data_IF_025242973483
#
_entry.id   IF_025242973483
#
_cell.length_a   1.000
_cell.length_b   1.000
_cell.length_c   1.000
_cell.angle_alpha   90.00
_cell.angle_beta   90.00
_cell.angle_gamma   90.00
#
_symmetry.space_group_name_H-M   'P 1'
#
loop_
_entity.id
_entity.type
_entity.pdbx_description
1 polymer ?
#
# COMPACT_ATOMS: atom_id res chain seq x y z
N UNK A 1 4.39 9.27 -26.43
CA UNK A 1 5.19 10.41 -27.18
C UNK A 1 5.15 9.75 -28.08
N UNK A 2 5.54 10.72 -29.21
CA UNK A 2 5.71 10.51 -30.52
C UNK A 2 7.45 10.13 -31.13
N UNK A 3 7.36 9.11 -32.14
CA UNK A 3 8.45 9.43 -32.24
C UNK A 3 9.51 10.30 -33.23
N UNK A 4 8.64 11.25 -33.61
CA UNK A 4 9.13 12.75 -34.44
C UNK A 4 9.29 13.25 -33.03
N UNK A 5 8.95 13.48 -31.65
CA UNK A 5 9.19 14.30 -30.84
C UNK A 5 10.31 13.68 -30.15
N UNK A 6 10.76 13.05 -30.11
CA UNK A 6 11.88 12.10 -28.90
C UNK A 6 13.06 12.42 -30.03
N UNK A 7 12.76 12.73 -31.78
CA UNK A 7 14.05 13.05 -32.53
C UNK A 7 13.55 14.49 -32.73
N UNK A 8 13.44 15.33 -32.37
CA UNK A 8 13.23 16.79 -32.21
C UNK A 8 14.14 17.49 -30.87
N UNK A 9 13.73 16.82 -29.43
CA UNK A 9 14.38 16.77 -28.80
C UNK A 9 16.10 16.48 -28.49
N UNK A 10 16.15 14.93 -29.28
CA UNK A 10 17.17 14.82 -29.43
C UNK A 10 17.98 15.34 -30.52
N UNK A 11 17.80 16.12 -31.40
CA UNK A 11 18.41 16.82 -32.45
C UNK A 11 19.06 18.42 -31.88
N UNK A 12 18.11 18.81 -30.69
CA UNK A 12 18.25 19.82 -29.89
C UNK A 12 19.12 19.91 -29.36
N UNK A 13 18.94 19.30 -28.45
CA UNK A 13 20.09 18.72 -27.25
C UNK A 13 21.44 18.67 -28.17
N UNK A 14 21.72 17.81 -29.45
CA UNK A 14 23.26 18.15 -30.19
C UNK A 14 23.75 19.44 -30.30
N UNK A 15 22.70 20.09 -31.17
CA UNK A 15 23.15 21.38 -31.65
C UNK A 15 23.66 22.31 -30.82
N UNK A 16 22.99 22.40 -29.72
CA UNK A 16 23.69 23.64 -28.05
C UNK A 16 24.77 23.16 -28.29
N UNK A 17 25.25 21.81 -27.63
CA UNK A 17 26.41 21.25 -27.03
C UNK A 17 27.94 21.37 -28.10
N UNK A 18 27.34 20.97 -29.32
CA UNK A 18 28.36 21.21 -30.15
C UNK A 18 29.22 22.51 -30.74
N UNK A 19 27.97 23.51 -30.56
CA UNK A 19 28.15 24.93 -31.05
C UNK A 19 29.53 25.69 -29.55
N UNK A 20 29.32 25.06 -28.18
CA UNK A 20 29.85 25.29 -27.30
C UNK A 20 30.96 24.59 -27.08
N UNK A 21 31.03 23.59 -27.28
CA UNK A 21 32.64 23.07 -27.45
C UNK A 21 33.73 23.44 -28.48
N UNK A 22 32.85 23.95 -29.80
CA UNK A 22 33.51 24.42 -30.44
C UNK A 22 34.27 25.88 -30.17
N UNK A 23 34.31 26.62 -29.26
CA UNK A 23 34.62 27.72 -28.72
C UNK A 23 35.58 28.15 -27.99
N UNK A 24 36.46 26.76 -27.42
CA UNK A 24 37.51 26.26 -26.56
C UNK A 24 38.46 26.04 -26.73
N UNK A 25 39.35 26.86 -28.03
CA UNK A 25 40.36 26.20 -28.06
C UNK A 25 41.88 25.81 -26.90
N UNK A 26 42.39 24.81 -27.02
CA UNK A 26 43.36 23.92 -26.78
C UNK A 26 43.65 24.00 -24.90
N UNK A 27 44.33 23.20 -24.18
CA UNK A 27 44.73 22.02 -24.01
C UNK A 27 44.72 21.06 -23.00
N UNK A 28 44.71 20.09 -22.90
CA UNK A 28 44.79 19.21 -22.19
C UNK A 28 43.65 18.24 -22.22
N UNK A 29 44.52 16.85 -22.64
CA UNK A 29 44.27 15.42 -22.00
C UNK A 29 43.41 14.72 -22.77
N UNK A 30 43.35 14.03 -23.65
CA UNK A 30 42.80 12.73 -24.36
C UNK A 30 42.15 11.24 -23.55
N UNK A 31 41.99 11.69 -22.05
CA UNK A 31 41.88 10.90 -20.96
C UNK A 31 40.19 11.11 -20.30
N UNK A 32 39.93 13.05 -20.82
CA UNK A 32 38.42 13.01 -20.46
C UNK A 32 37.50 12.77 -21.14
N UNK A 33 37.58 12.30 -22.50
CA UNK A 33 36.89 12.09 -23.48
C UNK A 33 36.49 10.65 -23.47
N UNK A 34 37.46 9.40 -22.97
CA UNK A 34 37.20 8.12 -22.91
C UNK A 34 36.24 7.90 -21.57
N UNK A 35 36.41 8.64 -20.33
CA UNK A 35 35.62 8.48 -19.03
C UNK A 35 34.21 8.81 -19.37
N UNK A 36 34.27 9.83 -20.36
CA UNK A 36 33.02 10.61 -21.03
C UNK A 36 31.87 9.51 -21.43
N UNK A 37 32.55 8.91 -22.90
CA UNK A 37 31.97 7.99 -23.43
C UNK A 37 31.55 6.38 -22.79
N UNK A 38 32.50 6.10 -21.78
CA UNK A 38 32.17 4.96 -20.90
C UNK A 38 30.97 5.20 -19.64
N UNK A 39 30.95 6.70 -19.84
CA UNK A 39 30.15 6.86 -18.40
C UNK A 39 28.96 6.32 -19.13
N UNK A 40 28.13 6.93 -20.38
CA UNK A 40 26.99 7.30 -21.26
C UNK A 40 27.04 5.99 -21.91
N UNK A 41 27.54 4.89 -22.19
CA UNK A 41 27.72 3.64 -22.32
C UNK A 41 27.15 2.63 -21.64
N UNK A 42 27.97 2.71 -20.15
CA UNK A 42 27.29 1.99 -19.07
C UNK A 42 25.96 2.23 -18.47
N UNK A 43 25.68 3.73 -18.83
CA UNK A 43 23.95 4.37 -18.29
C UNK A 43 23.29 3.80 -19.09
N UNK A 44 23.45 3.77 -20.60
CA UNK A 44 22.89 3.34 -21.35
C UNK A 44 22.64 1.76 -21.83
N UNK A 45 24.01 0.84 -21.25
CA UNK A 45 23.14 -0.23 -20.99
C UNK A 45 22.85 -0.99 -19.70
N UNK A 46 23.21 0.19 -18.51
CA UNK A 46 22.06 0.04 -17.53
C UNK A 46 20.62 0.44 -17.74
N UNK A 47 20.20 1.17 -18.45
CA UNK A 47 19.01 1.53 -19.26
C UNK A 47 18.14 0.61 -19.86
N UNK A 48 19.35 -0.05 -20.83
CA UNK A 48 18.88 -1.51 -21.85
C UNK A 48 18.67 -2.21 -20.69
N UNK A 49 19.40 -2.80 -20.05
CA UNK A 49 19.46 -4.20 -19.43
C UNK A 49 18.14 -3.92 -18.32
N UNK A 50 17.68 -3.11 -17.68
CA UNK A 50 16.77 -2.82 -17.06
C UNK A 50 15.28 -2.83 -17.96
N UNK A 51 15.37 -2.64 -19.11
CA UNK A 51 14.16 -2.58 -20.01
C UNK A 51 13.92 -4.06 -20.87
N UNK A 52 15.40 -5.25 -21.25
CA UNK A 52 15.52 -6.22 -21.89
C UNK A 52 15.15 -7.42 -20.54
N UNK A 53 15.16 -7.28 -19.46
CA UNK A 53 15.20 -8.32 -18.14
C UNK A 53 13.43 -9.11 -18.41
N UNK A 54 13.30 -9.96 -18.83
CA UNK A 54 12.14 -10.58 -18.83
C UNK A 54 11.84 -10.21 -17.31
N UNK A 55 10.78 -9.85 -16.86
CA UNK A 55 10.00 -9.72 -15.52
C UNK A 55 9.71 -11.17 -14.98
N UNK A 56 10.56 -11.63 -13.92
CA UNK A 56 11.29 -12.77 -13.29
C UNK A 56 9.96 -13.58 -13.90
N UNK A 57 9.60 -14.65 -14.22
CA UNK A 57 8.11 -15.43 -14.25
C UNK A 57 8.64 -16.60 -13.27
N UNK A 58 7.47 -16.42 -12.47
CA UNK A 58 7.61 -17.76 -11.39
C UNK A 58 7.52 -18.98 -12.43
N UNK A 59 8.68 -19.61 -11.63
CA UNK A 59 8.86 -20.80 -12.24
C UNK A 59 8.18 -22.10 -11.65
N UNK A 60 6.87 -21.81 -11.39
CA UNK A 60 5.95 -22.78 -10.98
C UNK A 60 5.27 -23.54 -11.77
N UNK A 61 5.27 -24.86 -11.77
CA UNK A 61 4.82 -25.30 -13.37
C UNK A 61 3.36 -24.73 -13.98
N UNK A 62 3.63 -24.06 -14.90
CA UNK A 62 2.47 -23.37 -15.84
C UNK A 62 1.09 -24.25 -15.70
N UNK A 63 1.30 -24.96 -15.48
CA UNK A 63 0.01 -25.81 -15.04
C UNK A 63 -1.27 -25.98 -14.62
N UNK A 64 -0.13 -25.66 -13.17
CA UNK A 64 -1.21 -25.78 -11.86
C UNK A 64 -2.30 -24.49 -11.35
N UNK A 65 -1.36 -23.28 -12.07
CA UNK A 65 -1.51 -21.54 -11.26
C UNK A 65 -2.80 -21.54 -11.70
N UNK A 66 -4.27 -20.86 -10.77
CA UNK A 66 -4.91 -20.11 -11.64
C UNK A 66 -4.53 -18.44 -11.19
N UNK A 67 -4.27 -17.81 -11.61
CA UNK A 67 -3.99 -16.12 -11.55
C UNK A 67 -5.05 -15.34 -11.36
N UNK A 68 -5.44 -14.59 -10.34
CA UNK A 68 -6.15 -14.14 -10.35
C UNK A 68 -6.38 -12.78 -11.34
N UNK A 69 -7.80 -12.62 -11.90
CA UNK A 69 -7.27 -10.72 -12.91
C UNK A 69 -6.80 -9.79 -12.53
N UNK A 70 -6.36 -9.29 -12.87
CA UNK A 70 -6.41 -7.36 -12.77
C UNK A 70 -7.69 -7.05 -12.30
N UNK A 71 -7.62 -6.19 -11.09
CA UNK A 71 -9.02 -5.50 -11.39
C UNK A 71 -9.58 -4.37 -12.72
N UNK A 72 -10.47 -4.54 -12.79
CA UNK A 72 -11.13 -3.61 -14.09
C UNK A 72 -11.29 -2.96 -13.94
N UNK A 73 -10.21 -1.54 -14.13
CA UNK A 73 -10.42 -0.08 -14.77
C UNK A 73 -11.68 -0.05 -15.35
N UNK A 74 -12.49 0.00 -14.79
CA UNK A 74 -13.75 0.54 -15.88
C UNK A 74 -13.28 2.02 -16.25
N UNK A 75 -12.72 2.45 -17.65
CA UNK A 75 -12.42 3.61 -17.97
C UNK A 75 -13.92 3.92 -18.52
N UNK A 76 -13.59 5.41 -18.10
CA UNK A 76 -14.77 6.09 -18.64
C UNK A 76 -14.86 6.84 -20.12
N UNK A 77 -16.50 6.11 -20.40
CA UNK A 77 -16.41 5.73 -22.11
C UNK A 77 -16.06 7.33 -22.63
N UNK A 78 -15.70 7.06 -23.34
CA UNK A 78 -15.22 8.24 -24.24
C UNK A 78 -15.60 8.22 -25.57
N UNK A 79 -16.48 9.34 -25.88
CA UNK A 79 -17.67 9.71 -27.04
C UNK A 79 -17.28 9.14 -28.58
N UNK A 80 -15.49 9.05 -29.10
CA UNK A 80 -15.08 8.51 -29.78
C UNK A 80 -15.10 6.91 -29.93
N UNK A 81 -15.29 6.12 -29.06
CA UNK A 81 -15.49 5.05 -28.97
C UNK A 81 -16.68 4.13 -29.47
N UNK A 82 -17.93 5.13 -29.49
CA UNK A 82 -19.13 4.73 -29.91
C UNK A 82 -19.68 5.43 -31.46
N UNK A 83 -20.52 4.45 -32.06
CA UNK A 83 -21.45 4.55 -33.21
C UNK A 83 -22.19 6.21 -33.04
N UNK A 84 -23.15 5.87 -31.75
CA UNK A 84 -24.44 6.92 -31.91
C UNK A 84 -24.32 7.65 -30.56
N UNK A 85 -24.58 8.88 -30.89
CA UNK A 85 -24.78 9.70 -29.60
C UNK A 85 -26.09 8.58 -28.13
N UNK A 86 -26.48 7.97 -28.72
CA UNK A 86 -27.50 7.07 -27.44
C UNK A 86 -26.62 6.19 -27.38
N UNK A 87 -26.03 5.62 -28.09
CA UNK A 87 -24.48 4.05 -27.48
C UNK A 87 -24.38 5.01 -26.47
N UNK A 88 -23.03 6.40 -26.56
CA UNK A 88 -22.79 6.66 -25.79
C UNK A 88 -23.22 7.01 -24.59
N UNK A 89 -24.00 7.73 -24.81
CA UNK A 89 -25.02 7.57 -23.47
C UNK A 89 -25.95 6.95 -22.13
N UNK A 90 -25.61 5.81 -22.78
CA UNK A 90 -26.27 4.80 -22.36
C UNK A 90 -24.97 4.06 -21.15
N UNK A 91 -23.63 4.24 -22.33
CA UNK A 91 -22.34 3.31 -21.79
C UNK A 91 -22.18 4.48 -20.46
N UNK A 92 -22.60 5.44 -20.81
CA UNK A 92 -21.61 6.72 -19.38
C UNK A 92 -22.85 6.51 -18.07
N UNK A 93 -24.21 6.44 -18.59
CA UNK A 93 -25.19 6.05 -17.69
C UNK A 93 -24.64 4.77 -16.52
N UNK A 94 -24.42 3.87 -17.51
CA UNK A 94 -24.02 2.98 -16.90
C UNK A 94 -22.71 2.62 -15.91
N UNK A 95 -21.74 3.04 -16.59
CA UNK A 95 -20.89 3.15 -15.81
C UNK A 95 -20.96 4.48 -14.60
N UNK A 96 -21.51 5.03 -14.70
CA UNK A 96 -21.87 6.51 -13.30
C UNK A 96 -22.76 5.50 -12.17
N UNK A 97 -23.48 4.76 -12.91
CA UNK A 97 -24.71 3.52 -11.85
C UNK A 97 -23.55 2.72 -11.42
N UNK A 98 -22.56 1.91 -12.19
CA UNK A 98 -21.20 1.00 -11.61
C UNK A 98 -20.65 1.48 -10.47
N UNK A 99 -19.92 2.93 -10.67
CA UNK A 99 -19.16 3.97 -9.93
C UNK A 99 -20.04 3.80 -8.57
N UNK A 100 -21.58 4.36 -8.56
CA UNK A 100 -22.51 4.75 -7.68
C UNK A 100 -22.04 3.23 -6.49
N UNK A 101 -22.64 1.90 -7.32
CA UNK A 101 -23.01 0.96 -6.57
C UNK A 101 -21.42 0.58 -5.63
N UNK A 102 -20.22 0.36 -6.62
CA UNK A 102 -19.16 0.33 -5.76
C UNK A 102 -19.34 1.38 -4.69
N UNK A 103 -19.17 2.82 -4.86
CA UNK A 103 -18.91 3.07 -3.79
C UNK A 103 -19.64 2.90 -2.69
N UNK A 104 -21.46 2.99 -2.73
CA UNK A 104 -22.13 2.52 -1.92
C UNK A 104 -21.62 0.80 -0.92
N UNK A 105 -21.19 0.22 -1.89
CA UNK A 105 -20.59 -1.25 -0.90
C UNK A 105 -19.42 -1.22 0.01
N UNK A 106 -18.46 -0.28 -0.99
CA UNK A 106 -17.08 0.05 -0.22
C UNK A 106 -17.47 0.95 1.31
N UNK A 107 -18.17 1.80 0.74
CA UNK A 107 -19.07 2.63 2.32
C UNK A 107 -19.64 1.86 3.48
N UNK A 108 -20.14 0.70 3.04
CA UNK A 108 -21.14 -0.47 4.12
C UNK A 108 -20.03 -0.90 4.44
N UNK A 109 -18.73 -1.33 3.38
CA UNK A 109 -17.83 -2.42 3.86
C UNK A 109 -16.74 -1.93 4.86
N UNK A 110 -16.30 -0.73 4.51
CA UNK A 110 -15.46 0.27 5.85
C UNK A 110 -16.33 0.66 7.17
N UNK A 111 -17.84 1.23 7.22
CA UNK A 111 -18.60 0.72 8.19
C UNK A 111 -18.38 -0.22 9.19
N UNK A 112 -18.48 -1.48 8.89
CA UNK A 112 -18.30 -2.96 8.96
C UNK A 112 -17.19 -3.18 9.69
N UNK A 113 -16.39 -2.77 8.98
CA UNK A 113 -14.66 -2.99 9.41
C UNK A 113 -13.81 -1.70 10.40
N UNK A 114 -14.76 -0.79 10.33
CA UNK A 114 -14.49 0.68 11.49
C UNK A 114 -13.66 -0.29 13.16
N UNK A 115 -14.38 -0.88 13.87
CA UNK A 115 -14.07 -1.88 14.77
C UNK A 115 -12.64 -2.74 14.41
N UNK A 116 -12.68 -3.81 13.55
CA UNK A 116 -11.88 -4.63 13.36
C UNK A 116 -10.55 -3.53 12.76
N UNK A 117 -10.35 -2.38 12.23
CA UNK A 117 -9.35 -1.78 11.82
C UNK A 117 -8.67 -0.48 13.30
N UNK A 118 -9.77 0.04 13.93
CA UNK A 118 -9.47 0.12 15.08
C UNK A 118 -9.03 -0.69 16.58
N UNK A 119 -9.56 -1.81 16.80
CA UNK A 119 -8.80 -2.65 17.61
C UNK A 119 -8.10 -3.29 17.27
N UNK A 120 -7.72 -3.41 16.24
CA UNK A 120 -6.74 -4.77 15.56
C UNK A 120 -5.44 -3.63 15.63
N UNK A 121 -5.68 -2.09 14.99
CA UNK A 121 -4.69 -1.19 15.21
C UNK A 121 -3.76 -0.87 16.59
N UNK A 122 -5.25 -1.34 17.74
CA UNK A 122 -4.42 -0.92 19.36
C UNK A 122 -3.41 -2.31 19.75
N UNK A 123 -3.75 -3.73 18.96
CA UNK A 123 -3.42 -4.96 19.44
C UNK A 123 -2.09 -4.88 18.46
N UNK A 124 -1.97 -4.16 17.10
CA UNK A 124 -1.21 -4.65 16.75
C UNK A 124 -0.37 -3.61 16.74
N UNK A 125 -0.29 -2.50 17.24
CA UNK A 125 0.88 -1.63 17.20
C UNK A 125 1.00 -1.06 18.54
N UNK A 126 1.63 -2.49 19.50
CA UNK A 126 1.67 -2.12 20.91
C UNK A 126 3.43 -1.47 20.83
N UNK A 127 3.68 -1.43 22.41
CA UNK A 127 5.67 -1.39 22.45
C UNK A 127 6.17 -0.11 22.57
N UNK A 128 7.58 0.30 22.72
CA UNK A 128 8.11 1.54 22.70
C UNK A 128 8.98 1.51 21.22
N UNK A 129 9.01 0.35 20.28
CA UNK A 129 9.50 0.64 18.70
C UNK A 129 8.67 1.01 17.73
N UNK A 130 9.09 0.90 16.74
CA UNK A 130 8.14 1.20 15.70
C UNK A 130 7.35 0.15 15.53
N UNK A 131 6.15 0.38 14.79
CA UNK A 131 5.30 -0.76 14.53
C UNK A 131 4.71 -0.24 13.37
N UNK A 132 4.31 -1.36 12.95
CA UNK A 132 3.57 -0.82 11.31
C UNK A 132 2.80 -2.38 11.48
N UNK A 133 1.71 -1.98 10.81
CA UNK A 133 0.40 -2.86 10.48
C UNK A 133 -0.38 -2.39 8.75
N UNK A 134 -0.91 -3.33 8.36
CA UNK A 134 -1.47 -3.50 7.08
C UNK A 134 -2.89 -3.96 7.48
N UNK A 135 -4.29 -2.93 7.62
CA UNK A 135 -5.67 -3.37 8.07
C UNK A 135 -6.12 -4.11 6.59
N UNK A 136 -5.87 -3.44 5.42
CA UNK A 136 -6.54 -3.96 4.08
C UNK A 136 -5.97 -5.70 4.16
N UNK A 137 -4.64 -5.69 4.26
CA UNK A 137 -3.71 -7.24 3.83
C UNK A 137 -4.42 -7.96 5.42
N UNK A 138 -4.52 -7.79 5.93
CA UNK A 138 -5.11 -8.56 7.57
C UNK A 138 -6.32 -8.76 6.56
N UNK A 139 -7.29 -7.99 6.72
CA UNK A 139 -8.76 -8.05 5.93
C UNK A 139 -8.68 -9.10 4.87
N UNK A 140 -8.00 -8.83 3.89
CA UNK A 140 -8.28 -9.91 2.73
C UNK A 140 -7.55 -11.12 3.06
N UNK A 141 -6.57 -11.23 3.76
CA UNK A 141 -6.20 -12.53 4.15
C UNK A 141 -7.21 -13.51 4.93
N UNK A 142 -8.21 -12.93 5.59
CA UNK A 142 -9.06 -13.13 6.40
C UNK A 142 -10.62 -13.23 5.47
N UNK A 143 -10.70 -12.63 4.88
CA UNK A 143 -11.78 -12.53 4.10
C UNK A 143 -11.64 -14.30 3.16
N UNK A 144 -10.15 -14.34 2.29
CA UNK A 144 -10.29 -15.83 2.09
C UNK A 144 -10.35 -16.62 2.71
N UNK A 145 -9.56 -16.97 3.95
CA UNK A 145 -10.14 -17.52 5.07
C UNK A 145 -11.17 -17.72 5.14
N UNK A 146 -12.20 -17.21 5.26
CA UNK A 146 -13.95 -17.17 5.51
C UNK A 146 -14.48 -18.10 4.49
N UNK A 147 -14.04 -17.57 2.93
CA UNK A 147 -14.32 -18.43 2.36
C UNK A 147 -14.00 -19.88 2.67
N UNK A 148 -12.84 -20.45 2.69
CA UNK A 148 -12.42 -21.41 2.80
C UNK A 148 -12.70 -22.24 3.93
N UNK A 149 -12.98 -22.05 4.73
CA UNK A 149 -13.91 -22.17 6.42
C UNK A 149 -15.17 -22.30 6.14
N UNK A 150 -15.29 -23.50 7.38
CA UNK A 150 -17.15 -23.82 7.62
C UNK A 150 -17.18 -23.09 9.17
N UNK A 151 -18.94 -23.22 8.82
CA UNK A 151 -19.58 -23.73 10.61
C UNK A 151 -18.66 -22.19 11.42
N UNK A 152 -18.71 -23.21 12.56
CA UNK A 152 -18.11 -21.89 13.75
C UNK A 152 -16.87 -20.79 13.19
N UNK A 153 -16.21 -21.50 12.47
CA UNK A 153 -14.51 -21.34 12.28
C UNK A 153 -14.71 -19.58 11.33
N UNK A 154 -15.59 -20.12 10.18
CA UNK A 154 -16.40 -19.29 9.34
C UNK A 154 -16.77 -17.85 9.89
N UNK A 155 -17.85 -18.50 11.24
CA UNK A 155 -18.95 -17.69 11.56
C UNK A 155 -17.72 -16.24 12.45
N UNK A 156 -16.90 -16.50 12.77
CA UNK A 156 -16.19 -16.26 14.06
C UNK A 156 -15.69 -14.89 13.23
N UNK A 157 -14.64 -15.52 12.01
CA UNK A 157 -14.10 -14.48 11.02
C UNK A 157 -15.18 -13.61 10.34
N UNK A 158 -16.31 -13.91 10.11
CA UNK A 158 -17.28 -13.15 9.10
C UNK A 158 -17.93 -12.29 10.20
N UNK A 159 -18.09 -12.40 11.53
CA UNK A 159 -18.38 -11.29 12.91
C UNK A 159 -17.37 -10.50 13.58
N UNK A 160 -16.20 -10.52 12.92
CA UNK A 160 -14.97 -9.81 13.05
C UNK A 160 -15.00 -8.61 11.97
N UNK A 161 -15.34 -9.60 10.67
CA UNK A 161 -15.44 -7.99 9.24
C UNK A 161 -16.78 -7.34 9.49
N UNK A 162 -17.23 -7.63 10.48
CA UNK A 162 -18.75 -7.05 10.31
C UNK A 162 -19.69 -7.39 9.20
N UNK A 163 -19.87 -8.66 8.65
CA UNK A 163 -20.60 -9.40 7.64
C UNK A 163 -21.20 -10.22 8.38
N UNK A 164 -22.29 -10.96 7.90
CA UNK A 164 -23.27 -12.13 8.11
C UNK A 164 -22.78 -13.20 6.84
N UNK A 165 -22.58 -13.17 6.09
CA UNK A 165 -22.16 -14.45 4.85
C UNK A 165 -21.31 -13.81 3.86
N UNK A 166 -20.65 -15.28 3.30
CA UNK A 166 -19.58 -15.32 2.40
C UNK A 166 -20.23 -14.44 1.14
N UNK A 167 -21.73 -14.37 0.83
CA UNK A 167 -21.84 -13.72 -0.66
C UNK A 167 -22.05 -12.07 -0.37
N UNK A 168 -22.20 -11.34 0.51
CA UNK A 168 -21.95 -9.89 0.85
C UNK A 168 -20.36 -10.01 1.25
N UNK A 169 -19.66 -10.84 1.63
CA UNK A 169 -18.24 -10.14 1.76
C UNK A 169 -17.49 -10.15 0.49
N UNK A 170 -17.87 -11.38 -0.54
CA UNK A 170 -17.52 -11.29 -1.74
C UNK A 170 -17.38 -9.93 -2.49
N UNK A 171 -18.69 -9.23 -2.58
CA UNK A 171 -18.73 -8.05 -2.87
C UNK A 171 -18.01 -6.84 -2.23
N UNK A 172 -17.87 -6.94 -1.49
CA UNK A 172 -16.95 -6.06 -0.53
C UNK A 172 -15.30 -6.33 -0.61
N UNK A 173 -15.27 -6.94 -0.70
CA UNK A 173 -13.80 -7.89 -0.87
C UNK A 173 -13.31 -7.12 -2.38
N UNK A 174 -13.95 -7.39 -3.25
CA UNK A 174 -14.21 -6.68 -4.88
C UNK A 174 -14.18 -5.21 -4.86
N UNK A 175 -15.28 -4.56 -4.04
CA UNK A 175 -15.15 -3.01 -4.14
C UNK A 175 -14.08 -2.75 -3.55
N UNK A 176 -13.09 -2.94 -1.89
CA UNK A 176 -12.27 -2.81 -1.67
C UNK A 176 -11.39 -2.70 -2.55
N UNK A 177 -10.81 -4.04 -3.13
CA UNK A 177 -10.05 -4.33 -3.52
C UNK A 177 -9.38 -3.51 -5.21
N UNK A 178 -10.77 -3.25 -5.90
CA UNK A 178 -10.73 -2.36 -6.55
C UNK A 178 -10.46 -0.83 -6.36
N UNK A 179 -10.79 -0.33 -5.30
CA UNK A 179 -10.80 0.73 -4.79
C UNK A 179 -9.31 1.06 -4.50
N UNK A 180 -8.72 0.05 -3.65
CA UNK A 180 -6.94 0.46 -3.26
C UNK A 180 -6.51 0.39 -4.40
N UNK A 181 -6.66 -0.41 -5.74
CA UNK A 181 -5.66 -0.72 -6.64
C UNK A 181 -5.07 0.13 -7.32
N UNK A 182 -3.80 0.74 -7.67
CA UNK A 182 -3.75 1.58 -8.50
C UNK A 182 -2.14 0.78 -9.08
N UNK A 183 -1.78 1.12 -10.44
CA UNK A 183 -0.51 0.36 -11.22
C UNK A 183 -0.03 1.45 -12.32
N UNK A 184 -0.05 2.46 -11.89
CA UNK A 184 0.30 3.16 -13.12
C UNK A 184 1.56 4.05 -13.12
N UNK A 185 2.36 3.62 -13.48
CA UNK A 185 4.15 4.16 -14.00
C UNK A 185 4.48 4.13 -12.36
N UNK A 186 4.81 4.87 -11.78
CA UNK A 186 5.28 5.74 -10.22
C UNK A 186 4.39 5.46 -9.14
N UNK A 187 3.11 5.48 -9.63
CA UNK A 187 1.99 5.57 -8.94
C UNK A 187 1.54 4.05 -8.71
N UNK A 188 1.83 3.69 -7.71
CA UNK A 188 1.81 2.13 -7.05
C UNK A 188 0.76 2.24 -5.71
N UNK A 189 -0.48 1.35 -6.29
CA UNK A 189 -1.09 0.55 -5.15
C UNK A 189 -1.63 -0.43 -5.37
N UNK A 190 -0.72 -1.63 -4.87
CA UNK A 190 -0.65 -2.85 -5.22
C UNK A 190 -1.15 -4.10 -4.00
N UNK A 191 -2.31 -4.23 -4.27
CA UNK A 191 -2.70 -4.90 -3.50
C UNK A 191 -2.76 -6.84 -3.86
N UNK A 192 -2.04 -7.86 -3.39
CA UNK A 192 -2.10 -9.06 -4.09
C UNK A 192 -2.44 -10.18 -2.94
N UNK A 193 -3.00 -11.21 -3.32
CA UNK A 193 -3.14 -12.50 -2.10
C UNK A 193 -2.66 -13.62 -3.12
N UNK A 194 -2.18 -14.54 -2.29
CA UNK A 194 -2.04 -16.07 -2.79
C UNK A 194 -2.05 -16.82 -1.50
N UNK A 195 -2.63 -18.16 -2.63
CA UNK A 195 -3.06 -19.29 -2.30
C UNK A 195 -2.20 -20.62 -2.58
N UNK A 196 -1.29 -21.38 -2.10
CA UNK A 196 -0.29 -22.27 -1.95
C UNK A 196 -1.29 -23.73 -1.56
N UNK A 197 -1.34 -24.62 -2.59
CA UNK A 197 -2.15 -25.58 -1.98
C UNK A 197 -0.84 -26.39 -2.37
N UNK A 198 -1.25 -28.18 -1.12
CA UNK A 198 -0.24 -28.91 -1.46
C UNK A 198 -0.82 -29.92 -2.53
N UNK A 199 0.64 -30.01 -3.17
CA UNK A 199 0.34 -31.20 -4.32
C UNK A 199 -0.27 -32.39 -3.66
N UNK A 200 -1.16 -33.52 -4.47
CA UNK A 200 -1.77 -34.25 -4.34
C UNK A 200 -2.58 -34.63 -3.56
N UNK A 201 -3.61 -33.21 -2.98
CA UNK A 201 -4.66 -33.24 -2.89
C UNK A 201 -5.73 -32.86 -2.89
N UNK A 202 -6.82 -33.27 -2.82
CA UNK A 202 -8.03 -32.93 -3.63
C UNK A 202 -8.61 -31.86 -3.17
N UNK A 203 -9.28 -30.72 -3.37
CA UNK A 203 -9.82 -29.65 -3.48
C UNK A 203 -10.85 -29.11 -3.91
N UNK A 204 -11.82 -28.37 -3.34
CA UNK A 204 -13.38 -27.93 -3.86
C UNK A 204 -13.42 -26.88 -4.73
N UNK A 205 -13.24 -27.20 -6.22
CA UNK A 205 -13.19 -26.15 -7.16
C UNK A 205 -13.93 -24.81 -7.08
N UNK A 206 -14.99 -24.80 -6.77
CA UNK A 206 -16.00 -23.82 -6.75
C UNK A 206 -15.20 -23.06 -5.25
N UNK A 207 -14.73 -23.04 -4.79
CA UNK A 207 -14.22 -22.16 -3.42
C UNK A 207 -12.88 -21.82 -4.28
N UNK A 208 -12.39 -22.74 -4.82
CA UNK A 208 -10.76 -21.78 -5.36
C UNK A 208 -11.15 -21.00 -6.69
N UNK A 209 -11.93 -21.44 -7.52
CA UNK A 209 -13.08 -20.36 -8.42
C UNK A 209 -13.47 -19.26 -7.93
N UNK A 210 -14.23 -19.15 -6.69
CA UNK A 210 -14.21 -18.04 -6.15
C UNK A 210 -13.53 -16.92 -5.72
N UNK A 211 -12.17 -17.67 -5.04
CA UNK A 211 -11.04 -17.18 -4.31
C UNK A 211 -10.73 -16.55 -5.67
N UNK A 212 -10.21 -16.93 -6.37
CA UNK A 212 -9.50 -16.10 -8.02
C UNK A 212 -10.57 -15.20 -8.47
N UNK A 213 -11.59 -15.63 -8.75
CA UNK A 213 -12.56 -13.84 -9.48
C UNK A 213 -13.11 -13.45 -8.43
N UNK A 214 -13.41 -13.84 -7.37
CA UNK A 214 -14.20 -12.78 -6.55
C UNK A 214 -13.33 -11.73 -5.66
N UNK A 215 -12.14 -12.64 -4.98
CA UNK A 215 -11.45 -12.14 -3.75
C UNK A 215 -9.80 -11.82 -4.85
N UNK A 216 -9.91 -11.51 -5.76
CA UNK A 216 -8.39 -11.81 -6.49
C UNK A 216 -6.98 -12.31 -6.04
N UNK A 217 -7.41 -13.60 -5.79
CA UNK A 217 -6.30 -14.44 -4.64
C UNK A 217 -5.73 -15.63 -6.15
N UNK A 218 -4.58 -15.12 -6.28
CA UNK A 218 -3.94 -16.36 -7.08
C UNK A 218 -3.78 -17.74 -6.30
N UNK A 219 -4.02 -18.64 -7.08
CA UNK A 219 -3.85 -20.04 -6.50
C UNK A 219 -2.91 -20.62 -7.03
N UNK A 220 -1.76 -21.22 -6.55
CA UNK A 220 -0.86 -22.03 -6.82
C UNK A 220 -1.01 -23.26 -6.08
N UNK A 221 0.10 -24.82 -7.00
CA UNK A 221 -0.16 -25.79 -6.52
C UNK A 221 1.60 -26.11 -6.21
N UNK A 222 1.62 -26.75 -5.24
CA UNK A 222 3.40 -27.63 -5.11
C UNK A 222 3.78 -28.44 -4.09
N UNK A 223 5.20 -29.11 -3.73
CA UNK A 223 5.27 -29.22 -2.42
C UNK A 223 5.37 -28.53 -1.65
N UNK A 224 4.09 -28.14 -0.71
CA UNK A 224 4.62 -27.53 0.48
C UNK A 224 5.92 -27.70 1.53
N UNK A 225 7.08 -27.12 1.71
CA UNK A 225 8.15 -27.48 2.54
C UNK A 225 9.50 -27.79 1.87
N UNK A 226 8.99 -27.58 -0.30
CA UNK A 226 10.10 -28.04 -0.45
C UNK A 226 10.91 -27.00 -0.99
N UNK A 227 12.21 -27.10 -0.94
CA UNK A 227 13.14 -25.49 -1.26
C UNK A 227 12.48 -24.58 -2.28
N UNK A 228 11.88 -25.56 -3.63
CA UNK A 228 11.52 -25.48 -4.40
C UNK A 228 9.88 -24.20 -4.43
N UNK A 229 9.42 -24.52 -3.97
CA UNK A 229 7.98 -24.13 -3.24
C UNK A 229 8.66 -23.24 -2.60
N UNK A 230 9.47 -23.27 -1.30
CA UNK A 230 9.71 -21.58 -0.50
C UNK A 230 10.14 -20.67 -1.43
N UNK A 231 11.14 -21.42 -2.71
CA UNK A 231 11.95 -20.15 -3.65
C UNK A 231 10.54 -19.43 -3.98
N UNK A 232 10.10 -20.01 -4.60
CA UNK A 232 8.52 -19.34 -5.51
C UNK A 232 7.98 -18.35 -4.93
N UNK A 233 7.55 -18.74 -3.35
CA UNK A 233 6.69 -17.82 -2.02
C UNK A 233 7.19 -16.68 -2.29
N UNK A 234 8.75 -16.89 -1.90
CA UNK A 234 9.34 -15.44 -1.97
C UNK A 234 9.52 -14.99 -2.88
N UNK A 235 10.00 -15.56 -3.84
CA UNK A 235 9.63 -14.56 -5.23
C UNK A 235 8.75 -13.93 -5.69
N UNK A 236 7.33 -14.90 -5.05
CA UNK A 236 6.13 -13.63 -5.34
C UNK A 236 5.76 -12.68 -4.70
N UNK A 237 6.38 -12.80 -3.19
CA UNK A 237 5.99 -11.65 -2.16
C UNK A 237 6.89 -10.50 -2.84
N UNK A 238 8.27 -10.89 -3.01
CA UNK A 238 9.53 -10.11 -3.47
C UNK A 238 8.51 -9.14 -4.96
N UNK A 239 8.46 -9.80 -5.80
CA UNK A 239 7.98 -9.22 -6.98
C UNK A 239 6.27 -8.41 -6.67
N UNK A 240 5.47 -9.10 -5.66
CA UNK A 240 4.28 -7.70 -5.07
C UNK A 240 4.86 -6.99 -4.26
N UNK A 241 6.07 -6.80 -3.89
CA UNK A 241 6.63 -5.84 -2.59
C UNK A 241 7.31 -4.74 -3.51
N UNK A 242 7.59 -4.95 -4.68
CA UNK A 242 9.00 -3.84 -5.31
C UNK A 242 10.10 -4.46 -4.48
N UNK A 243 10.85 -5.76 -4.40
CA UNK A 243 11.44 -6.26 -3.11
C UNK A 243 11.91 -5.28 -2.39
N UNK A 244 10.85 -4.35 -1.45
CA UNK A 244 10.57 -4.06 -0.33
C UNK A 244 11.02 -4.76 1.09
N UNK A 245 10.52 -5.73 0.72
CA UNK A 245 10.75 -6.95 1.52
C UNK A 245 11.41 -8.35 2.11
N UNK A 246 12.37 -7.54 0.94
CA UNK A 246 13.59 -8.87 0.64
C UNK A 246 14.35 -9.51 1.84
N UNK A 247 14.68 -8.28 3.05
CA UNK A 247 15.21 -8.55 4.21
C UNK A 247 14.13 -9.19 4.71
N UNK A 248 12.63 -9.22 4.68
CA UNK A 248 11.82 -10.10 5.41
C UNK A 248 11.38 -11.02 4.86
N UNK A 249 12.12 -12.20 4.33
CA UNK A 249 11.48 -13.74 3.59
C UNK A 249 10.45 -14.33 4.39
N UNK A 250 9.13 -14.58 3.94
CA UNK A 250 8.68 -15.47 4.28
C UNK A 250 8.89 -16.70 5.28
N UNK A 251 8.10 -17.19 5.83
CA UNK A 251 8.40 -18.09 7.19
C UNK A 251 8.46 -19.53 6.18
N UNK A 252 9.88 -20.41 6.75
CA UNK A 252 9.85 -21.87 6.11
C UNK A 252 8.55 -22.53 6.35
N UNK A 253 7.90 -23.24 5.56
CA UNK A 253 6.74 -23.54 5.86
C UNK A 253 7.02 -25.53 5.93
N UNK A 254 6.43 -26.23 6.73
CA UNK A 254 6.84 -27.25 6.84
C UNK A 254 5.80 -28.25 6.13
N UNK A 255 6.43 -29.39 6.30
CA UNK A 255 6.22 -31.03 4.51
C UNK A 255 4.39 -31.11 5.53
N UNK A 256 4.14 -30.61 6.34
CA UNK A 256 2.88 -31.26 6.78
C UNK A 256 1.56 -29.98 6.47
N UNK A 257 2.33 -28.98 5.59
CA UNK A 257 1.19 -27.83 6.01
C UNK A 257 0.42 -28.31 4.64
N UNK A 258 -0.67 -28.06 4.72
CA UNK A 258 -2.17 -28.65 3.63
C UNK A 258 -2.24 -27.56 2.60
N UNK A 259 -1.94 -25.86 3.35
CA UNK A 259 -2.14 -24.44 2.47
C UNK A 259 -1.34 -23.77 3.05
N UNK A 260 -1.26 -22.42 2.23
CA UNK A 260 -0.64 -21.12 2.66
C UNK A 260 -1.11 -19.90 1.97
N UNK A 261 -1.24 -19.19 3.18
CA UNK A 261 -2.19 -17.86 2.21
C UNK A 261 -0.81 -16.92 2.37
N UNK A 262 -0.65 -16.15 1.66
CA UNK A 262 0.39 -14.77 1.58
C UNK A 262 -0.35 -13.74 1.16
N UNK A 263 -0.87 -12.20 1.66
CA UNK A 263 -0.97 -11.24 1.29
C UNK A 263 0.01 -10.06 1.35
N UNK A 264 0.32 -9.34 0.49
CA UNK A 264 0.91 -7.97 0.05
C UNK A 264 0.34 -6.98 -0.01
N UNK A 265 1.02 -5.73 0.55
CA UNK A 265 0.75 -4.77 0.05
C UNK A 265 1.69 -3.40 -0.50
N UNK A 266 1.85 -3.63 -1.71
CA UNK A 266 3.06 -2.50 -2.19
C UNK A 266 2.18 -1.36 -2.21
N UNK A 267 2.85 -0.14 -1.98
CA UNK A 267 2.15 1.17 -1.86
C UNK A 267 3.75 2.41 -2.56
N UNK A 268 3.47 3.01 -3.26
CA UNK A 268 4.57 3.92 -3.72
C UNK A 268 3.61 5.22 -4.48
N UNK A 269 4.00 6.26 -3.89
CA UNK A 269 3.36 7.68 -4.35
C UNK A 269 4.42 8.86 -4.26
N UNK A 270 4.28 10.04 -4.82
CA UNK A 270 5.20 11.36 -4.59
C UNK A 270 4.07 12.08 -4.09
N UNK A 271 4.51 12.80 -2.95
CA UNK A 271 4.04 13.88 -2.99
C UNK A 271 3.35 14.60 -3.93
N UNK A 272 2.08 15.28 -3.94
CA UNK A 272 1.46 15.94 -4.55
C UNK A 272 2.12 17.63 -4.60
N UNK A 273 2.72 17.88 -3.25
CA UNK A 273 3.87 19.51 -3.36
C UNK A 273 4.63 18.61 -2.11
N UNK A 274 5.87 18.71 -3.12
CA UNK A 274 7.40 18.03 -2.57
C UNK A 274 7.79 19.13 -1.29
N UNK A 275 8.78 18.32 -0.56
CA UNK A 275 9.39 18.39 0.41
C UNK A 275 10.96 18.81 0.01
N UNK A 276 11.15 20.45 -0.57
CA UNK A 276 12.63 21.06 -0.98
C UNK A 276 13.26 20.51 0.16
N UNK A 277 14.68 19.60 -0.01
CA UNK A 277 15.30 19.20 0.34
C UNK A 277 16.47 20.09 0.91
N UNK A 278 16.63 21.28 0.33
CA UNK A 278 17.63 22.48 0.72
C UNK A 278 16.65 23.10 2.01
N UNK A 279 15.45 23.00 2.73
CA UNK A 279 15.45 23.08 3.79
C UNK A 279 15.66 22.03 4.95
N UNK A 280 16.13 20.95 4.55
CA UNK A 280 16.15 20.01 5.67
C UNK A 280 17.19 20.60 6.57
N UNK A 281 16.79 19.98 7.87
CA UNK A 281 17.33 20.02 9.07
C UNK A 281 17.78 19.20 10.06
N UNK A 282 18.62 19.10 11.05
CA UNK A 282 18.96 18.25 11.67
C UNK A 282 18.38 18.67 13.02
N UNK A 283 17.49 18.13 14.21
CA UNK A 283 17.33 18.38 15.30
C UNK A 283 16.84 16.94 16.23
N UNK A 284 16.38 17.56 17.02
CA UNK A 284 16.30 16.46 18.23
C UNK A 284 15.24 15.85 18.44
N UNK A 285 14.70 14.59 18.16
CA UNK A 285 13.31 13.66 18.51
C UNK A 285 13.21 13.01 19.81
N UNK A 286 12.51 13.10 20.59
CA UNK A 286 12.03 12.85 21.51
C UNK A 286 11.45 11.13 21.59
N UNK A 287 12.38 10.65 21.80
CA UNK A 287 12.19 9.21 21.53
C UNK A 287 11.38 8.46 23.20
N UNK A 288 11.25 7.56 23.36
CA UNK A 288 10.88 6.95 24.43
C UNK A 288 12.42 6.21 24.83
N UNK A 289 13.26 5.54 24.35
CA UNK A 289 14.57 5.33 24.41
C UNK A 289 15.31 6.42 24.56
N UNK A 290 15.10 7.87 24.27
CA UNK A 290 15.70 8.84 24.82
C UNK A 290 16.00 10.03 23.90
N UNK A 291 16.14 11.23 23.67
CA UNK A 291 16.56 11.89 22.45
C UNK A 291 17.49 11.62 21.47
N UNK A 292 17.40 11.97 19.99
CA UNK A 292 17.82 11.59 19.15
C UNK A 292 18.00 12.28 18.21
N UNK A 293 18.77 12.62 17.58
CA UNK A 293 19.28 13.31 16.13
C UNK A 293 18.73 13.51 15.20
N UNK A 294 18.03 13.85 14.38
CA UNK A 294 17.06 12.71 13.36
C UNK A 294 16.96 14.42 11.94
N UNK A 295 16.78 13.64 10.59
CA UNK A 295 16.99 14.52 9.50
C UNK A 295 15.46 14.92 9.50
N UNK A 296 15.12 16.46 9.98
CA UNK A 296 13.45 16.89 9.29
C UNK A 296 13.76 17.10 8.18
N UNK A 297 12.02 17.02 7.57
CA UNK A 297 11.83 17.55 6.35
C UNK A 297 10.93 19.19 6.85
N UNK A 298 10.89 20.11 6.28
CA UNK A 298 9.81 21.30 6.14
C UNK A 298 9.12 21.69 4.94
N UNK A 299 7.84 21.92 5.05
CA UNK A 299 6.86 22.55 4.08
C UNK A 299 5.76 23.55 5.05
N UNK A 300 5.09 24.16 4.21
CA UNK A 300 4.67 25.27 4.48
C UNK A 300 3.48 25.43 3.48
N UNK A 301 1.87 25.01 3.86
CA UNK A 301 0.95 24.92 2.72
C UNK A 301 -0.58 24.84 3.52
N UNK A 302 -1.27 25.54 2.70
CA UNK A 302 -2.67 25.41 2.97
C UNK A 302 -3.13 23.95 3.22
N UNK A 303 -3.32 23.35 4.41
CA UNK A 303 -4.48 22.15 4.08
C UNK A 303 -4.94 22.06 5.82
N UNK A 304 -5.91 20.95 5.63
CA UNK A 304 -6.94 20.71 6.58
C UNK A 304 -6.28 20.53 7.81
N UNK A 305 -6.24 20.83 9.08
CA UNK A 305 -6.23 20.20 10.32
C UNK A 305 -7.15 19.51 10.75
N UNK A 306 -7.17 18.26 11.47
CA UNK A 306 -8.38 17.84 12.50
C UNK A 306 -8.12 17.20 13.84
N UNK A 307 -8.71 18.12 14.90
CA UNK A 307 -8.59 17.79 15.69
C UNK A 307 -9.58 16.93 16.47
N UNK A 308 -8.93 16.16 17.53
CA UNK A 308 -9.09 14.77 17.83
C UNK A 308 -9.37 14.93 19.53
N UNK A 309 -9.79 14.38 20.36
CA UNK A 309 -10.20 14.53 21.94
C UNK A 309 -8.57 15.01 22.59
N UNK A 310 -7.78 13.98 21.98
CA UNK A 310 -6.25 14.24 22.80
C UNK A 310 -4.95 14.09 21.98
N UNK A 311 -4.92 14.22 20.16
CA UNK A 311 -4.44 14.57 19.61
C UNK A 311 -4.49 15.77 18.02
N UNK A 312 -3.80 16.12 17.37
CA UNK A 312 -4.23 16.71 16.21
C UNK A 312 -3.53 15.85 15.14
N UNK A 313 -4.06 16.01 13.88
CA UNK A 313 -4.20 15.62 12.65
C UNK A 313 -3.94 16.25 11.34
N UNK A 314 -3.10 15.76 10.65
CA UNK A 314 -3.04 16.53 8.87
C UNK A 314 -2.96 15.90 8.12
N UNK A 315 -3.12 15.61 6.97
CA UNK A 315 -2.96 14.90 5.90
C UNK A 315 -2.88 15.41 4.31
N UNK A 316 -1.52 14.61 4.29
CA UNK A 316 -0.63 15.31 2.75
C UNK A 316 -1.40 14.41 1.72
N UNK A 317 -1.87 14.92 0.24
CA UNK A 317 -1.67 14.43 -0.38
C UNK A 317 -1.00 13.65 -1.50
N UNK A 318 -1.07 12.63 -2.05
CA UNK A 318 -0.29 12.26 -2.89
C UNK A 318 -0.41 11.86 -4.36
N UNK A 319 0.04 12.12 -4.89
CA UNK A 319 0.06 11.97 -6.77
C UNK A 319 -1.10 11.12 -6.99
N UNK A 320 -1.40 9.70 -6.56
CA UNK A 320 -2.06 8.59 -7.04
C UNK A 320 -3.53 9.30 -6.45
N UNK A 321 -3.97 9.90 -5.82
CA UNK A 321 -5.35 10.67 -5.32
C UNK A 321 -5.34 9.54 -3.67
N UNK A 322 -4.01 9.46 -3.38
CA UNK A 322 -3.97 8.81 -1.89
C UNK A 322 -3.77 10.03 -0.80
N UNK A 323 -3.80 9.75 0.32
CA UNK A 323 -3.09 10.34 1.72
C UNK A 323 -2.37 9.92 2.26
N UNK A 324 -1.72 10.85 3.07
CA UNK A 324 -1.13 10.17 4.36
C UNK A 324 -1.17 11.20 5.61
N UNK A 325 -1.39 10.77 6.16
CA UNK A 325 -1.90 10.97 7.51
C UNK A 325 -1.06 11.16 8.52
N UNK A 326 -0.63 12.34 9.30
CA UNK A 326 0.33 12.56 10.66
C UNK A 326 -0.70 12.69 12.24
N UNK A 327 -0.40 11.67 12.64
CA UNK A 327 -1.44 11.96 14.03
C UNK A 327 -0.53 12.27 14.93
N UNK A 328 -0.52 13.27 15.27
CA UNK A 328 -0.09 13.71 16.80
C UNK A 328 -0.33 13.66 18.40
N UNK A 329 0.09 12.96 19.02
CA UNK A 329 -0.55 12.97 20.32
C UNK A 329 -0.38 14.67 21.35
N UNK A 330 -1.12 14.95 22.12
CA UNK A 330 -1.05 15.87 22.97
C UNK A 330 0.58 15.93 23.86
N UNK A 331 0.87 17.37 24.15
CA UNK A 331 1.34 16.62 25.26
C UNK A 331 1.08 15.92 26.84
N UNK A 332 2.01 15.31 27.16
CA UNK A 332 1.20 14.44 28.19
C UNK A 332 0.10 12.82 27.65
N UNK A 333 -0.02 12.58 26.10
CA UNK A 333 -0.92 11.53 25.52
C UNK A 333 0.11 10.89 24.63
N UNK A 334 0.04 9.47 25.12
CA UNK A 334 1.04 8.53 24.35
C UNK A 334 0.44 8.35 22.95
N UNK A 335 0.91 7.44 22.07
CA UNK A 335 0.50 7.06 21.20
C UNK A 335 0.03 5.90 21.27
N UNK A 336 -0.12 4.95 22.58
CA UNK A 336 -0.62 3.86 22.47
C UNK A 336 -2.10 4.73 23.26
N UNK A 337 -2.51 5.64 23.59
CA UNK A 337 -3.71 6.53 24.25
C UNK A 337 -4.47 6.17 22.50
N UNK A 338 -3.98 7.05 21.94
CA UNK A 338 -4.51 7.78 20.63
C UNK A 338 -4.84 6.52 20.01
N UNK A 339 -4.15 5.28 20.10
CA UNK A 339 -4.68 3.83 19.45
C UNK A 339 -5.49 3.37 20.07
N UNK A 340 -6.12 3.22 21.58
CA UNK A 340 -6.93 2.79 22.43
C UNK A 340 -8.15 3.59 22.25
N UNK A 341 -8.13 5.16 21.73
CA UNK A 341 -9.48 5.62 21.72
C UNK A 341 -10.24 5.24 20.45
N UNK A 342 -9.64 4.55 18.89
CA UNK A 342 -9.85 4.33 18.02
C UNK A 342 -10.32 5.58 17.34
N UNK A 343 -10.47 6.69 17.67
CA UNK A 343 -10.94 7.96 17.09
C UNK A 343 -10.20 8.46 15.81
N UNK A 344 -8.93 8.12 15.61
CA UNK A 344 -8.30 8.75 14.82
C UNK A 344 -8.56 7.87 13.25
N UNK A 345 -9.11 6.60 13.49
CA UNK A 345 -9.09 5.85 12.39
C UNK A 345 -10.80 6.10 12.11
N UNK A 346 -11.74 6.25 12.89
CA UNK A 346 -13.04 7.25 12.30
C UNK A 346 -12.76 8.31 11.72
N UNK A 347 -12.04 9.29 12.16
CA UNK A 347 -11.34 10.31 10.90
C UNK A 347 -10.82 9.60 9.96
N UNK A 348 -9.86 8.99 9.80
CA UNK A 348 -9.22 8.60 8.64
C UNK A 348 -10.66 7.82 7.26
N UNK A 349 -11.39 7.20 8.23
CA UNK A 349 -12.28 6.31 7.33
C UNK A 349 -13.97 7.23 6.46
N UNK A 350 -14.27 8.47 7.54
CA UNK A 350 -15.39 8.97 7.56
C UNK A 350 -14.90 10.53 6.37
N UNK A 351 -14.01 10.99 6.07
CA UNK A 351 -13.79 12.10 5.47
C UNK A 351 -14.24 13.57 6.11
N UNK A 352 -15.68 13.56 6.88
CA UNK A 352 -15.96 14.49 7.09
C UNK A 352 -16.25 14.56 9.05
N UNK A 353 -14.82 15.06 8.98
CA UNK A 353 -14.50 14.97 10.47
C UNK A 353 -15.25 16.58 10.92
N UNK A 354 -16.03 16.50 12.32
CA UNK A 354 -16.76 17.45 12.51
C UNK A 354 -15.65 18.62 13.27
N UNK A 355 -14.46 18.34 13.53
CA UNK A 355 -13.70 19.51 14.25
C UNK A 355 -12.73 19.30 13.13
N UNK A 356 -12.67 19.89 12.12
CA UNK A 356 -11.80 20.32 11.26
C UNK A 356 -11.88 22.21 10.68
N UNK A 357 -10.59 22.62 10.60
CA UNK A 357 -10.46 23.69 10.36
C UNK A 357 -9.05 23.72 9.22
N UNK A 358 -9.38 24.86 8.07
CA UNK A 358 -8.30 25.24 7.03
C UNK A 358 -7.54 25.84 7.75
N UNK A 359 -6.06 25.30 7.96
CA UNK A 359 -5.00 26.30 8.61
C UNK A 359 -3.77 26.40 7.55
N UNK A 360 -2.56 27.35 7.80
CA UNK A 360 -1.54 27.13 7.14
C UNK A 360 -0.39 26.53 8.37
N UNK A 361 -0.60 25.12 8.09
CA UNK A 361 0.75 24.40 8.90
C UNK A 361 1.85 24.63 8.27
N UNK A 362 2.99 24.65 9.39
CA UNK A 362 4.49 24.92 8.68
C UNK A 362 4.86 23.42 9.56
N UNK A 363 4.93 22.44 8.60
CA UNK A 363 5.22 21.20 8.75
C UNK A 363 6.40 20.57 8.91
N UNK A 364 7.03 20.33 10.11
CA UNK A 364 8.24 19.38 10.45
C UNK A 364 7.99 18.36 10.52
N UNK A 365 8.61 17.06 9.75
CA UNK A 365 8.20 15.85 9.41
C UNK A 365 9.46 15.16 9.57
N UNK A 366 9.85 14.12 10.70
CA UNK A 366 11.20 13.46 10.30
C UNK A 366 10.98 12.31 9.20
N UNK A 367 12.09 12.25 8.41
CA UNK A 367 12.39 11.16 7.35
C UNK A 367 12.47 9.61 8.15
N UNK A 368 11.34 8.49 7.90
CA UNK A 368 11.47 7.27 8.28
C UNK A 368 11.92 6.15 7.47
N UNK A 369 11.79 5.20 7.94
CA UNK A 369 12.06 3.97 7.31
C UNK A 369 11.21 3.24 8.36
N UNK A 370 10.18 2.50 8.68
CA UNK A 370 9.17 1.48 9.26
C UNK A 370 9.72 0.08 8.71
N UNK A 371 10.00 -0.66 9.20
CA UNK A 371 9.85 -1.95 8.43
C UNK A 371 9.05 -3.02 9.66
N UNK A 372 8.39 -3.84 9.46
CA UNK A 372 7.71 -5.19 10.56
C UNK A 372 7.21 -6.29 10.18
N UNK A 373 7.62 -7.54 10.44
CA UNK A 373 7.09 -8.75 10.75
C UNK A 373 6.98 -9.36 11.29
N UNK A 374 5.51 -9.60 11.82
CA UNK A 374 4.65 -10.25 12.90
C UNK A 374 3.73 -10.80 12.87
N UNK A 375 3.44 -11.62 13.89
CA UNK A 375 2.33 -12.83 13.83
C UNK A 375 1.14 -12.06 13.95
N UNK A 376 0.18 -12.17 13.45
CA UNK A 376 -1.41 -11.65 13.75
C UNK A 376 -2.22 -12.70 14.73
N UNK A 377 -1.98 -13.98 15.14
CA UNK A 377 -2.68 -15.06 15.67
C UNK A 377 -2.63 -14.45 16.93
N UNK A 378 -2.37 -14.19 18.38
CA UNK A 378 -2.55 -13.53 19.29
C UNK A 378 -3.52 -12.61 19.20
N UNK A 379 -3.38 -11.66 18.49
CA UNK A 379 -4.41 -10.51 18.58
C UNK A 379 -5.40 -11.24 17.93
N UNK A 380 -5.64 -11.74 16.50
CA UNK A 380 -7.02 -12.07 15.97
C UNK A 380 -7.49 -12.88 16.78
N UNK A 381 -7.04 -13.64 18.05
CA UNK A 381 -7.59 -14.47 19.10
C UNK A 381 -8.17 -13.80 20.26
N UNK A 382 -7.98 -12.42 20.74
CA UNK A 382 -8.21 -11.56 21.17
C UNK A 382 -9.00 -11.01 20.58
N UNK A 383 -9.11 -10.87 19.86
CA UNK A 383 -10.35 -10.45 18.48
C UNK A 383 -11.66 -11.37 18.28
N UNK A 384 -11.69 -12.62 18.81
CA UNK A 384 -12.51 -13.91 18.69
C UNK A 384 -12.20 -14.72 17.74
N UNK A 385 -11.38 -14.77 17.11
CA UNK A 385 -10.75 -15.77 15.87
C UNK A 385 -9.97 -16.43 16.13
N UNK A 386 -10.46 -17.43 17.42
CA UNK A 386 -10.34 -18.75 18.07
C UNK A 386 -10.07 -19.87 17.22
N UNK A 387 -10.85 -20.05 16.42
CA UNK A 387 -11.01 -21.84 15.92
C UNK A 387 -10.30 -22.11 14.88
N UNK A 388 -9.94 -21.30 14.25
CA UNK A 388 -9.51 -21.45 12.76
C UNK A 388 -8.11 -21.90 13.40
N UNK A 389 -7.28 -21.33 14.73
CA UNK A 389 -6.04 -22.07 15.52
C UNK A 389 -5.59 -23.16 15.88
N UNK A 390 -7.18 -24.20 16.34
CA UNK A 390 -7.45 -25.12 16.99
C UNK A 390 -7.15 -26.33 16.48
N UNK A 391 -6.25 -26.98 16.13
CA UNK A 391 -6.85 -28.66 15.40
C UNK A 391 -7.53 -28.87 15.71
N UNK A 392 -8.50 -29.36 17.05
CA UNK A 392 -9.61 -29.50 17.32
C UNK A 392 -10.96 -29.03 16.85
N UNK A 393 -10.96 -27.43 16.61
CA UNK A 393 -11.76 -26.68 16.34
C UNK A 393 -11.91 -26.39 14.95
N UNK A 394 -10.69 -26.35 14.11
CA UNK A 394 -10.83 -25.89 13.50
C UNK A 394 -11.83 -26.27 11.96
N UNK A 395 -12.32 -25.92 10.97
CA UNK A 395 -13.25 -26.43 10.22
C UNK A 395 -13.34 -25.94 8.81
N UNK A 396 -11.86 -26.40 8.08
CA UNK A 396 -11.64 -26.07 6.41
C UNK A 396 -12.54 -26.42 5.60
N UNK A 397 -13.66 -27.39 5.79
CA UNK A 397 -14.32 -28.71 5.15
C UNK A 397 -15.09 -27.30 3.83
N UNK A 398 -14.98 -26.70 3.54
CA UNK A 398 -14.99 -25.53 2.63
C UNK A 398 -13.89 -25.75 1.38
N UNK A 399 -13.01 -25.84 1.77
CA UNK A 399 -11.10 -26.27 1.12
C UNK A 399 -11.69 -27.47 0.38
N UNK A 400 -11.75 -28.20 1.60
CA UNK A 400 -11.69 -30.16 1.62
C UNK A 400 -12.27 -30.40 2.31
N UNK A 401 -12.93 -31.67 2.20
CA UNK A 401 -13.83 -32.49 3.26
C UNK A 401 -12.60 -33.58 3.75
N UNK A 402 -11.79 -34.57 3.33
CA UNK A 402 -11.60 -35.22 3.64
C UNK A 402 -10.42 -35.48 4.85
N UNK A 403 -9.66 -34.08 5.18
CA UNK A 403 -8.84 -34.55 6.63
C UNK A 403 -8.35 -33.01 7.49
N UNK A 404 -8.86 -32.78 8.56
CA UNK A 404 -8.50 -31.54 8.73
C UNK A 404 -7.47 -31.15 8.70
N UNK A 405 -7.57 -29.76 8.96
CA UNK A 405 -6.84 -28.54 8.77
C UNK A 405 -7.10 -27.35 9.45
N UNK A 406 -5.84 -27.07 10.20
CA UNK A 406 -5.85 -25.73 11.09
C UNK A 406 -5.07 -24.47 10.39
N UNK A 407 -5.03 -23.52 10.78
CA UNK A 407 -3.96 -22.15 10.39
C UNK A 407 -3.08 -22.32 11.52
N UNK A 408 -1.57 -22.94 11.03
CA UNK A 408 -0.79 -22.64 11.79
C UNK A 408 0.15 -20.93 12.30
N UNK A 409 0.20 -20.34 11.72
CA UNK A 409 0.21 -19.16 11.91
C UNK A 409 -0.15 -17.92 10.72
N UNK A 410 -0.41 -16.86 11.17
CA UNK A 410 -0.80 -15.62 10.27
C UNK A 410 -0.22 -14.72 10.06
N UNK A 411 0.55 -14.40 9.76
CA UNK A 411 1.91 -13.65 9.31
C UNK A 411 1.86 -12.46 8.19
N UNK A 412 2.30 -10.68 9.03
CA UNK A 412 2.24 -9.94 7.79
C UNK A 412 3.87 -9.28 7.73
N UNK A 413 4.26 -9.00 6.80
CA UNK A 413 5.29 -8.10 6.96
C UNK A 413 4.88 -6.66 5.73
N UNK A 414 5.61 -6.09 6.57
CA UNK A 414 4.90 -4.48 5.94
C UNK A 414 6.22 -3.64 6.09
N UNK A 415 6.29 -2.52 4.81
CA UNK A 415 7.94 -1.36 5.33
C UNK A 415 7.25 -0.49 4.64
N UNK A 416 6.96 0.57 5.06
CA UNK A 416 6.93 2.67 4.40
C UNK A 416 7.83 2.87 5.13
N UNK A 417 8.64 3.55 4.20
CA UNK A 417 9.72 4.59 4.00
C UNK A 417 9.29 5.84 3.66
N UNK A 418 9.26 7.24 4.29
CA UNK A 418 9.49 8.17 3.52
C UNK A 418 10.59 9.51 3.51
N UNK A 419 10.10 10.01 2.37
CA UNK A 419 11.54 11.09 1.94
C UNK A 419 10.51 12.38 1.51
N UNK A 420 12.15 13.40 0.23
CA UNK A 420 11.16 14.33 0.56
C UNK A 420 10.39 13.89 -1.18
N UNK A 421 10.72 13.53 -1.68
CA UNK A 421 9.78 12.88 -2.78
C UNK A 421 8.36 12.15 -2.80
N UNK A 422 8.75 11.54 -1.46
CA UNK A 422 7.19 10.63 -1.44
C UNK A 422 7.11 10.04 -0.42
N UNK A 423 6.21 9.02 -0.56
CA UNK A 423 6.24 7.29 -0.06
C UNK A 423 6.79 6.65 -1.02
N UNK A 424 7.70 5.72 -0.42
CA UNK A 424 8.27 4.97 -1.30
C UNK A 424 9.11 5.61 -2.46
N UNK A 425 10.47 5.60 -2.90
CA UNK A 425 10.93 5.42 -4.18
C UNK A 425 11.13 6.78 -5.08
N UNK A 426 12.46 7.29 -5.18
CA UNK A 426 12.78 8.35 -5.93
C UNK A 426 12.21 8.55 -7.25
N UNK A 427 12.43 10.12 -7.41
CA UNK A 427 12.42 10.41 -8.98
C UNK A 427 12.16 12.17 -8.92
N UNK A 428 12.73 13.10 -8.90
CA UNK A 428 12.53 14.66 -9.12
C UNK A 428 11.75 14.57 -10.26
N UNK A 429 10.79 15.85 -9.85
CA UNK A 429 9.78 16.62 -11.21
C UNK A 429 9.71 18.13 -10.42
N UNK A 430 10.24 18.84 -10.94
CA UNK A 430 10.30 20.48 -11.15
C UNK A 430 8.77 21.08 -11.56
N UNK A 431 7.69 21.71 -10.53
CA UNK A 431 6.71 21.75 -11.20
C UNK A 431 6.59 23.96 -10.36
N UNK A 432 6.43 24.40 -11.52
CA UNK A 432 6.54 25.91 -11.46
C UNK A 432 4.66 26.34 -10.98
N UNK A 433 4.82 27.01 -10.03
CA UNK A 433 3.50 27.38 -9.75
C UNK A 433 3.35 28.21 -10.08
N UNK A 434 1.81 29.28 -10.65
CA UNK A 434 1.06 29.82 -11.47
C UNK A 434 0.15 30.15 -10.07
N UNK A 435 0.63 31.72 -9.06
CA UNK A 435 -0.37 31.86 -8.27
C UNK A 435 -1.65 32.41 -8.65
N UNK A 436 -2.71 32.33 -8.06
CA UNK A 436 -3.90 32.99 -8.25
C UNK A 436 -4.12 33.81 -6.44
N UNK A 437 -5.24 34.97 -6.58
CA UNK A 437 -5.09 35.96 -5.44
C UNK A 437 -5.58 35.07 -4.38
N UNK A 438 -5.11 34.62 -3.31
CA UNK A 438 -6.21 34.34 -2.31
C UNK A 438 -7.06 35.11 -1.87
N UNK A 439 -7.78 33.83 -1.36
CA UNK A 439 -9.12 34.80 -0.72
C UNK A 439 -8.83 35.66 0.50
N UNK A 440 -9.60 36.67 0.58
CA UNK A 440 -9.66 37.89 1.94
C UNK A 440 -9.04 37.25 3.18
N UNK A 441 -9.99 35.68 3.54
CA UNK A 441 -9.17 35.81 4.95
C UNK A 441 -8.07 34.38 5.22
N UNK A 442 -6.80 35.29 5.55
CA UNK A 442 -6.01 34.46 5.46
C UNK A 442 -6.64 33.44 7.15
N UNK A 443 -6.22 32.15 6.99
CA UNK A 443 -6.33 31.15 8.32
C UNK A 443 -5.21 31.46 9.18
N UNK A 444 -5.65 31.02 10.53
CA UNK A 444 -4.60 31.20 11.49
C UNK A 444 -3.01 30.26 11.26
N UNK A 445 -2.08 30.64 11.03
CA UNK A 445 -0.65 29.81 11.14
C UNK A 445 -0.52 28.93 12.33
N UNK A 446 -0.13 27.61 12.26
CA UNK A 446 0.25 26.71 13.18
C UNK A 446 0.81 25.80 12.71
N UNK A 447 2.05 25.51 13.74
CA UNK A 447 3.78 24.40 14.07
C UNK A 447 2.68 23.16 14.47
N UNK A 448 3.22 23.15 13.34
CA UNK A 448 2.71 20.61 12.96
C UNK A 448 4.32 19.99 13.12
N UNK A 449 4.60 20.04 14.36
CA UNK A 449 6.15 19.24 14.73
C UNK A 449 5.85 17.90 14.72
N UNK A 450 6.39 16.99 14.28
CA UNK A 450 6.27 15.63 14.72
C UNK A 450 7.89 15.23 15.63
N UNK A 451 8.12 15.87 16.42
CA UNK A 451 9.14 15.72 17.42
C UNK A 451 9.48 14.79 18.55
N UNK A 452 7.96 14.09 18.88
CA UNK A 452 8.21 12.75 19.55
C UNK A 452 6.89 12.03 19.05
N UNK A 453 6.76 10.89 19.48
CA UNK A 453 5.99 9.61 19.17
C UNK A 453 4.91 9.75 18.41
N UNK A 454 4.58 9.38 17.53
CA UNK A 454 3.44 9.77 16.25
C UNK A 454 2.96 8.66 15.23
N UNK A 455 1.52 8.92 15.33
CA UNK A 455 0.77 7.92 14.32
C UNK A 455 0.94 8.33 12.63
N UNK A 456 1.30 7.19 11.84
CA UNK A 456 1.00 8.00 10.62
C UNK A 456 -0.40 6.50 10.23
N UNK A 457 -1.18 7.06 9.09
CA UNK A 457 -1.84 6.03 8.04
C UNK A 457 -1.72 6.88 6.61
N UNK A 458 -1.68 5.67 5.66
CA UNK A 458 -1.29 5.80 4.17
C UNK A 458 -3.11 5.09 3.92
N UNK A 459 -3.40 5.90 3.38
CA UNK A 459 -5.24 5.51 2.70
C UNK A 459 -5.07 5.84 1.29
N UNK A 460 -6.02 5.04 0.54
CA UNK A 460 -6.73 5.14 -0.58
C UNK A 460 -8.06 4.94 -0.55
N UNK A 461 -8.76 6.04 -1.15
CA UNK A 461 -10.33 5.69 -1.26
C UNK A 461 -10.57 5.63 0.37
N UNK A 462 -10.14 6.11 1.55
CA UNK A 462 -10.66 6.20 2.72
C UNK A 462 -10.13 4.94 3.43
N UNK A 463 -9.16 3.88 2.37
CA UNK A 463 -8.94 2.32 3.09
C UNK A 463 -7.71 2.44 3.40
N UNK A 464 -7.35 2.34 4.64
CA UNK A 464 -6.40 1.61 5.03
C UNK A 464 -4.62 0.98 4.81
N UNK A 465 -4.33 1.19 4.10
CA UNK A 465 -3.62 0.45 3.51
C UNK A 465 -2.01 -0.01 4.52
N UNK A 466 -1.95 1.02 5.48
CA UNK A 466 -1.04 1.04 6.21
C UNK A 466 -1.40 1.87 7.29
N UNK A 467 -0.89 1.24 8.41
CA UNK A 467 -1.21 2.12 9.75
C UNK A 467 0.24 1.78 10.99
N UNK A 468 0.87 3.04 10.85
CA UNK A 468 2.41 2.43 12.29
C UNK A 468 2.39 3.53 13.15
N UNK A 469 3.16 3.07 13.98
CA UNK A 469 3.64 4.34 14.88
C UNK A 469 5.30 4.59 14.94
N UNK A 470 6.12 5.81 14.28
CA UNK A 470 7.07 6.18 14.71
C UNK A 470 7.63 6.51 16.12
N UNK A 471 7.98 5.67 16.83
CA UNK A 471 8.58 5.72 18.43
C UNK A 471 9.89 6.54 18.26
N UNK A 472 10.52 5.98 17.12
CA UNK A 472 11.89 6.25 16.68
C UNK A 472 12.42 6.28 15.36
N UNK A 473 12.38 7.64 14.34
CA UNK A 473 12.48 8.04 13.27
C UNK A 473 13.86 7.35 12.40
#
# INVERSE_FOLDING_TARGET
>A
MDRNTLNKALTYISDQHISAAAKRKRRHSHWITVTAAATAAAILLLVMVQTTLPKPTFSVAANTARIAPSPRNIAFPLQADYETEDAFQYARENHLSLQAERRLQKEYALNGLAAFFAEGSALFLTGEENALWSPVSAYMSLASLAELSSGRSQRQILKLLGVNNTNTLRKQVSSIFESAYADKGKDVSKLATSLWLQEGISYQDDKIDALVKDYYTSVYSGILGSTETQQAITDWVNTNTGDLLSDYPPDQLTTDAVFALYSTVYFQSQWKDDFDAKFNFSDIFHSPAGDRDVTYMRNSARMTYCRGDNFGAVYLPLENGSYMWFILPDENTTAQDVLRSGQYMDMVLSQNWEDQQTVIAHLTIPKFDVAEKKSLKDGLMQLGVTDIFSADKANFSALRSELPAFAGSIQQASRVQIDEAGVTGASYTEIIYMGSTPPSDTPEPIDFILDRPFLFVVEKDNIPLFTGVVNEP
#
